data_IF_791075000958
#
_entry.id   IF_791075000958
#
_cell.length_a   1.000
_cell.length_b   1.000
_cell.length_c   1.000
_cell.angle_alpha   90.00
_cell.angle_beta   90.00
_cell.angle_gamma   90.00
#
_symmetry.space_group_name_H-M   'P 1'
#
loop_
_entity.id
_entity.type
_entity.pdbx_description
1 polymer ?
#
# COMPACT_ATOMS: atom_id res chain seq x y z
N UNK A 1 -6.98 5.83 -13.97
CA UNK A 1 -7.10 5.41 -12.52
C UNK A 1 -5.79 6.70 -11.93
N UNK A 2 -6.30 7.17 -11.27
CA UNK A 2 -5.27 9.06 -10.79
C UNK A 2 -4.07 8.32 -9.94
N UNK A 3 -4.45 6.70 -9.30
CA UNK A 3 -3.58 6.46 -8.58
C UNK A 3 -2.17 5.86 -8.97
N UNK A 4 -1.97 5.39 -10.53
CA UNK A 4 -1.29 4.93 -11.16
C UNK A 4 -1.49 3.28 -10.46
N UNK A 5 -1.85 2.49 -10.17
CA UNK A 5 -1.87 1.23 -9.60
C UNK A 5 -2.67 0.16 -10.60
N UNK A 6 -2.40 -1.35 -10.35
CA UNK A 6 -2.37 -2.47 -10.89
C UNK A 6 -3.65 -3.52 -10.50
N UNK A 7 -4.47 -2.42 -9.58
CA UNK A 7 -5.76 -3.14 -9.35
C UNK A 7 -6.83 -3.22 -10.41
N UNK A 8 -7.05 -4.52 -10.36
CA UNK A 8 -8.11 -4.73 -11.16
C UNK A 8 -7.62 -5.75 -12.68
N UNK A 9 -6.48 -5.65 -12.74
CA UNK A 9 -5.91 -6.23 -14.14
C UNK A 9 -5.82 -7.73 -13.88
N UNK A 10 -5.85 -8.37 -14.76
CA UNK A 10 -5.78 -10.00 -14.78
C UNK A 10 -4.35 -10.50 -14.51
N UNK A 11 -3.94 -11.18 -12.81
CA UNK A 11 -2.79 -11.64 -13.09
C UNK A 11 -2.14 -12.16 -14.21
N UNK A 12 -2.56 -13.02 -14.89
CA UNK A 12 -2.41 -13.54 -16.29
C UNK A 12 -1.51 -12.80 -17.48
N UNK A 13 -2.41 -11.28 -17.23
CA UNK A 13 -1.94 -10.46 -18.43
C UNK A 13 -1.05 -9.61 -17.93
N UNK A 14 -0.51 -9.65 -16.88
CA UNK A 14 1.07 -8.78 -16.20
C UNK A 14 2.21 -9.65 -16.53
N UNK A 15 3.13 -8.45 -16.99
CA UNK A 15 4.70 -9.30 -17.75
C UNK A 15 5.13 -9.14 -16.38
N UNK A 16 4.97 -9.13 -15.09
CA UNK A 16 5.97 -9.12 -13.56
C UNK A 16 5.28 -10.78 -13.59
N UNK A 17 6.34 -11.27 -12.29
CA UNK A 17 5.90 -12.16 -11.53
C UNK A 17 4.97 -12.61 -10.56
N UNK A 18 4.21 -13.26 -10.23
CA UNK A 18 3.18 -13.43 -9.13
C UNK A 18 4.23 -12.82 -7.73
N UNK A 19 3.46 -12.42 -6.74
CA UNK A 19 4.16 -11.67 -5.28
C UNK A 19 4.74 -12.47 -5.04
N UNK A 20 4.13 -13.64 -4.41
CA UNK A 20 5.07 -15.03 -3.17
C UNK A 20 5.98 -15.21 -4.37
N UNK A 21 5.93 -15.34 -5.32
CA UNK A 21 7.49 -15.51 -6.20
C UNK A 21 8.63 -14.42 -5.70
N UNK A 22 8.20 -13.49 -5.97
CA UNK A 22 9.06 -11.87 -5.84
C UNK A 22 9.40 -12.24 -4.37
N UNK A 23 8.43 -12.48 -3.37
CA UNK A 23 8.74 -12.71 -1.45
C UNK A 23 9.61 -13.49 -1.41
N UNK A 24 8.86 -14.73 -2.22
CA UNK A 24 10.73 -16.37 -2.15
C UNK A 24 11.91 -16.19 -2.26
N UNK A 25 12.22 -14.90 -3.32
CA UNK A 25 13.40 -14.47 -4.08
C UNK A 25 13.71 -13.58 -3.30
N UNK A 26 13.17 -12.27 -2.58
CA UNK A 26 13.56 -11.62 -1.56
C UNK A 26 13.90 -12.42 -0.44
N UNK A 27 13.39 -13.15 0.34
CA UNK A 27 13.98 -13.41 1.49
C UNK A 27 14.73 -14.77 1.63
N UNK A 28 15.27 -15.14 0.07
CA UNK A 28 16.32 -15.61 -0.25
C UNK A 28 17.72 -14.96 -0.42
N UNK A 29 17.74 -14.07 -1.08
CA UNK A 29 18.33 -13.13 -0.76
C UNK A 29 18.95 -11.92 0.24
N UNK A 30 18.02 -12.12 1.11
CA UNK A 30 18.03 -11.28 2.49
C UNK A 30 18.29 -12.23 3.63
N UNK A 31 18.19 -13.51 3.02
CA UNK A 31 18.31 -14.52 3.98
C UNK A 31 17.17 -14.11 5.47
N UNK A 32 16.11 -14.01 4.69
CA UNK A 32 14.88 -13.41 5.69
C UNK A 32 14.21 -15.25 5.56
N UNK A 33 13.36 -15.16 7.05
CA UNK A 33 12.49 -16.73 6.87
C UNK A 33 11.61 -16.15 5.61
N UNK A 34 10.48 -17.08 5.05
CA UNK A 34 9.54 -16.89 4.46
C UNK A 34 8.67 -17.93 5.07
N UNK A 35 7.19 -17.94 4.69
CA UNK A 35 7.00 -16.37 4.56
C UNK A 35 7.54 -15.56 5.73
N UNK A 36 6.79 -14.04 5.46
CA UNK A 36 7.13 -13.12 6.32
C UNK A 36 5.81 -13.35 7.02
N UNK A 37 6.01 -12.84 8.39
CA UNK A 37 5.33 -12.57 8.98
C UNK A 37 4.46 -11.25 8.97
N UNK A 38 3.29 -11.26 9.38
CA UNK A 38 2.05 -9.95 9.28
C UNK A 38 2.55 -9.35 7.94
N UNK A 39 2.60 -9.92 6.74
CA UNK A 39 2.90 -9.15 5.70
C UNK A 39 2.15 -8.08 4.88
N UNK A 40 0.76 -8.79 5.37
CA UNK A 40 -0.59 -7.73 4.68
C UNK A 40 -0.09 -6.37 6.10
N UNK A 41 0.02 -6.22 7.32
CA UNK A 41 0.40 -4.66 7.86
C UNK A 41 1.65 -4.44 7.21
N UNK A 42 2.44 -5.12 6.67
CA UNK A 42 3.88 -4.10 6.35
C UNK A 42 3.03 -3.55 5.04
N UNK A 43 2.28 -3.88 4.37
CA UNK A 43 1.42 -2.99 3.06
C UNK A 43 0.30 -2.03 3.63
N UNK A 44 -0.32 -2.49 4.48
CA UNK A 44 -1.15 -1.44 5.37
C UNK A 44 -0.39 -0.29 5.83
N UNK A 45 0.52 -0.33 6.27
CA UNK A 45 1.64 0.44 7.10
C UNK A 45 2.38 1.11 6.05
N UNK A 46 2.65 0.60 4.23
CA UNK A 46 3.15 1.34 3.49
C UNK A 46 2.14 2.31 2.95
N UNK A 47 0.88 2.36 3.05
CA UNK A 47 -0.37 2.88 2.75
C UNK A 47 -0.31 4.21 3.82
N UNK A 48 -0.32 3.65 4.85
CA UNK A 48 -0.50 4.73 6.03
C UNK A 48 0.18 6.10 6.20
N UNK A 49 1.61 5.26 5.61
CA UNK A 49 2.78 5.96 5.66
C UNK A 49 2.90 7.13 4.45
N UNK A 50 2.60 6.35 3.09
CA UNK A 50 2.06 7.44 1.97
C UNK A 50 1.23 8.03 2.46
N UNK A 51 -0.25 8.25 3.24
CA UNK A 51 -1.44 9.26 3.29
C UNK A 51 -0.54 10.32 4.59
N UNK A 52 0.57 9.79 5.44
CA UNK A 52 0.74 11.07 6.37
C UNK A 52 1.91 11.92 5.36
N UNK A 53 2.49 11.30 4.24
CA UNK A 53 3.68 11.56 3.39
C UNK A 53 2.61 12.98 2.75
N UNK A 54 1.24 12.53 2.08
CA UNK A 54 0.70 13.64 1.42
C UNK A 54 -0.42 14.27 2.36
N UNK A 55 -0.65 13.95 3.70
CA UNK A 55 -1.32 15.32 4.66
C UNK A 55 0.09 16.29 4.80
N UNK A 56 1.38 16.03 4.77
CA UNK A 56 2.30 16.84 4.65
C UNK A 56 2.51 17.60 3.02
N UNK A 57 1.95 17.22 2.96
CA UNK A 57 1.92 18.41 1.30
C UNK A 57 0.45 19.16 1.26
N UNK A 58 -0.31 18.60 1.69
CA UNK A 58 -1.88 18.97 1.90
C UNK A 58 -1.55 20.43 2.95
N UNK A 59 -1.29 20.16 4.04
CA UNK A 59 -0.31 21.29 4.92
C UNK A 59 0.48 22.12 3.98
N UNK A 60 1.28 22.02 3.43
CA UNK A 60 2.01 23.32 2.65
C UNK A 60 1.47 24.12 1.76
N UNK A 61 0.26 23.14 0.98
CA UNK A 61 -0.41 23.93 -0.05
C UNK A 61 -1.61 25.09 0.62
N UNK A 62 -1.90 23.85 1.50
CA UNK A 62 -2.93 24.85 2.41
C UNK A 62 -2.28 26.28 2.85
N UNK A 63 -0.42 26.45 3.31
CA UNK A 63 0.09 27.41 3.75
C UNK A 63 0.25 28.16 2.33
N UNK A 64 0.13 28.22 1.32
CA UNK A 64 0.52 28.45 -0.18
C UNK A 64 2.25 28.52 0.15
N UNK A 65 2.85 27.73 0.74
CA UNK A 65 4.00 26.97 0.24
C UNK A 65 4.38 25.85 -0.48
N UNK A 66 3.40 25.55 -1.32
CA UNK A 66 3.98 24.46 -2.61
C UNK A 66 3.78 25.67 -3.71
N UNK A 67 4.83 25.23 -4.71
CA UNK A 67 5.03 25.83 -5.44
C UNK A 67 4.69 24.93 -6.99
N UNK A 68 4.17 23.90 -6.97
CA UNK A 68 3.78 23.02 -8.45
C UNK A 68 2.47 22.88 -7.91
N UNK A 69 1.84 22.63 -9.25
CA UNK A 69 0.72 21.90 -9.55
C UNK A 69 -0.23 20.51 -9.22
N UNK A 70 0.68 19.87 -9.13
CA UNK A 70 0.51 18.20 -8.86
C UNK A 70 0.67 18.35 -7.03
N UNK A 71 1.22 19.36 -6.25
CA UNK A 71 1.07 19.25 -5.33
C UNK A 71 -0.52 19.43 -4.66
N UNK A 72 -1.33 20.05 -5.26
CA UNK A 72 -2.64 19.79 -5.56
C UNK A 72 -3.48 18.53 -5.37
N UNK A 73 -2.89 18.10 -6.38
CA UNK A 73 -3.21 17.00 -6.78
C UNK A 73 -3.03 15.75 -5.93
N UNK A 74 -1.62 15.90 -5.30
CA UNK A 74 -1.07 14.26 -4.33
C UNK A 74 -2.58 15.09 -2.60
N UNK A 75 -2.38 16.31 -2.99
CA UNK A 75 -3.19 16.70 -1.26
C UNK A 75 -4.45 16.07 -1.26
N UNK A 76 -5.15 16.03 -2.83
CA UNK A 76 -6.51 15.67 -2.68
C UNK A 76 -6.65 13.80 -2.52
N UNK A 77 -5.50 13.42 -2.23
CA UNK A 77 -5.26 12.08 -2.55
C UNK A 77 -5.42 11.43 -0.77
N UNK A 78 -5.32 12.13 0.08
CA UNK A 78 -4.77 11.58 1.38
C UNK A 78 -5.53 10.71 1.99
N UNK A 79 -7.28 11.02 1.68
CA UNK A 79 -8.44 10.47 2.59
C UNK A 79 -8.42 9.23 1.45
N UNK A 80 -8.45 9.18 0.41
CA UNK A 80 -8.56 7.57 -0.49
C UNK A 80 -7.09 6.76 0.03
N UNK A 81 -5.72 6.96 0.02
CA UNK A 81 -5.12 6.70 0.39
C UNK A 81 -4.73 5.64 1.78
N UNK A 82 -5.52 6.86 2.77
CA UNK A 82 -5.94 6.57 4.25
C UNK A 82 -6.93 5.50 4.16
N UNK A 83 -7.90 5.33 3.38
CA UNK A 83 -8.84 4.47 3.22
C UNK A 83 -8.63 2.70 2.62
N UNK A 84 -7.62 3.03 1.47
CA UNK A 84 -6.92 1.56 1.51
C UNK A 84 -5.78 1.14 2.46
N UNK A 85 -5.72 2.14 3.30
CA UNK A 85 -4.74 1.24 4.00
C UNK A 85 -5.77 0.51 5.62
N UNK A 86 -6.59 1.21 5.65
CA UNK A 86 -7.93 0.63 6.62
C UNK A 86 -8.25 -0.49 5.84
N UNK A 87 -8.36 -0.64 4.68
CA UNK A 87 -9.22 -1.77 3.82
C UNK A 87 -8.34 -3.09 3.75
N UNK A 88 -7.25 -2.47 3.72
CA UNK A 88 -6.13 -3.66 4.04
C UNK A 88 -5.63 -4.23 5.26
N UNK A 89 -5.66 -3.45 6.29
CA UNK A 89 -5.84 -3.57 7.79
C UNK A 89 -7.07 -4.75 7.86
N UNK A 90 -8.52 -4.62 7.92
CA UNK A 90 -9.34 -4.94 7.73
C UNK A 90 -9.58 -6.40 7.47
N UNK A 91 -9.24 -6.60 6.08
CA UNK A 91 -9.11 -7.78 5.14
C UNK A 91 -8.01 -8.58 6.18
N UNK A 92 -6.95 -8.41 7.00
CA UNK A 92 -5.70 -9.15 7.81
C UNK A 92 -6.57 -9.27 8.61
N UNK A 93 -7.68 -8.85 9.51
CA UNK A 93 -8.62 -9.25 10.85
C UNK A 93 -9.01 -10.21 10.38
N UNK A 94 -9.74 -10.46 9.22
CA UNK A 94 -10.76 -11.27 8.48
C UNK A 94 -10.27 -12.38 8.08
N UNK A 95 -8.88 -12.98 7.55
CA UNK A 95 -8.55 -13.71 6.98
C UNK A 95 -7.58 -14.40 8.02
N UNK A 96 -7.18 -13.63 9.57
CA UNK A 96 -6.89 -14.05 10.62
C UNK A 96 -7.63 -14.85 11.35
N UNK A 97 -9.04 -14.42 10.96
CA UNK A 97 -9.98 -14.62 11.75
C UNK A 97 -10.89 -16.51 10.95
N UNK A 98 -10.12 -16.71 9.81
CA UNK A 98 -10.88 -17.81 8.87
C UNK A 98 -10.07 -19.20 9.39
N UNK A 99 -8.31 -18.85 9.31
CA UNK A 99 -7.34 -19.46 9.40
C UNK A 99 -7.54 -20.33 11.18
N UNK A 100 -8.05 -19.24 12.01
CA UNK A 100 -8.22 -19.77 13.70
C UNK A 100 -9.52 -20.44 14.31
N UNK A 101 -10.18 -20.94 12.63
CA UNK A 101 -11.80 -21.87 12.78
C UNK A 101 -10.78 -23.35 12.44
N UNK A 102 -10.02 -23.53 12.08
CA UNK A 102 -9.63 -24.80 11.61
C UNK A 102 -8.50 -25.50 12.78
#
# INVERSE_FOLDING_TARGET
NPMGGLKGIPVKDLPIPPVETLLERYCQQTSRPFPITNWMFCIAFSFFRLSVILHGIKARVARGQASSVEAKVYAALVDSVAGLALDISREEENGSAHKSKL
#
